data_IF_952815395594
#
_entry.id   IF_952815395594
#
_cell.length_a   1.000
_cell.length_b   1.000
_cell.length_c   1.000
_cell.angle_alpha   90.00
_cell.angle_beta   90.00
_cell.angle_gamma   90.00
#
_symmetry.space_group_name_H-M   'P 1'
#
loop_
_entity.id
_entity.type
_entity.pdbx_description
1 polymer ?
#
# COMPACT_ATOMS: atom_id res chain seq x y z
N UNK A 1 -31.77 12.17 18.54
CA UNK A 1 -30.46 11.07 18.26
C UNK A 1 -30.17 11.13 16.96
N UNK A 2 -29.35 11.65 16.61
CA UNK A 2 -28.76 11.86 14.82
C UNK A 2 -28.24 9.71 14.65
N UNK A 3 -28.26 9.77 13.59
CA UNK A 3 -28.27 8.39 13.34
C UNK A 3 -26.64 8.21 13.06
N UNK A 4 -26.22 6.93 13.41
CA UNK A 4 -24.37 7.46 13.12
C UNK A 4 -24.12 7.19 12.02
N UNK A 5 -23.16 8.00 11.39
CA UNK A 5 -22.91 8.13 10.06
C UNK A 5 -22.53 6.91 9.20
N UNK A 6 -23.38 6.42 8.57
CA UNK A 6 -23.23 5.04 7.57
C UNK A 6 -21.91 5.42 6.31
N UNK A 7 -21.19 5.53 6.69
CA UNK A 7 -20.02 5.62 5.83
C UNK A 7 -19.96 4.92 3.96
N UNK A 8 -20.58 3.76 4.09
CA UNK A 8 -20.55 2.53 3.24
C UNK A 8 -22.04 2.99 2.82
N UNK A 9 -23.05 3.72 2.93
CA UNK A 9 -24.32 4.25 2.68
C UNK A 9 -23.93 5.63 1.67
N UNK A 10 -23.16 5.90 2.32
CA UNK A 10 -22.62 7.46 1.43
C UNK A 10 -21.46 7.37 0.53
N UNK A 11 -20.95 6.20 0.47
CA UNK A 11 -19.60 6.16 -0.64
C UNK A 11 -21.12 5.32 -1.10
N UNK A 12 -21.71 4.58 -1.16
CA UNK A 12 -22.88 4.05 -2.47
C UNK A 12 -23.06 5.00 -3.17
N UNK A 13 -23.88 6.14 -2.55
CA UNK A 13 -24.47 7.55 -3.57
C UNK A 13 -23.50 8.49 -3.85
N UNK A 14 -22.30 8.47 -3.40
CA UNK A 14 -21.39 9.57 -3.98
C UNK A 14 -20.41 8.97 -4.23
N UNK A 15 -19.64 7.95 -4.76
CA UNK A 15 -18.29 7.45 -5.14
C UNK A 15 -17.75 8.44 -5.85
N UNK A 16 -17.54 9.64 -6.50
CA UNK A 16 -16.92 10.67 -6.91
C UNK A 16 -16.33 11.23 -6.01
N UNK A 17 -16.51 11.37 -4.51
CA UNK A 17 -16.16 11.84 -3.52
C UNK A 17 -14.85 11.52 -3.36
N UNK A 18 -14.01 9.94 -3.68
CA UNK A 18 -12.59 9.58 -3.48
C UNK A 18 -12.37 10.21 -4.61
N UNK A 19 -12.13 10.82 -5.79
CA UNK A 19 -11.66 10.77 -6.97
C UNK A 19 -11.79 12.61 -6.92
N UNK A 20 -9.50 12.50 -7.29
CA UNK A 20 -9.30 13.96 -7.40
C UNK A 20 -9.02 14.12 -9.19
N UNK A 21 -9.34 15.35 -9.35
CA UNK A 21 -9.27 15.54 -11.23
C UNK A 21 -7.24 15.66 -11.28
N UNK A 22 -7.63 15.18 -12.54
CA UNK A 22 -5.93 15.23 -12.89
C UNK A 22 -5.36 16.54 -13.04
N UNK A 23 -3.68 16.68 -12.71
CA UNK A 23 -3.26 18.18 -12.70
C UNK A 23 -3.53 18.59 -11.81
N UNK A 24 -4.52 18.87 -10.82
CA UNK A 24 -5.37 19.74 -9.91
C UNK A 24 -4.45 20.65 -9.68
N UNK A 25 -3.30 20.44 -8.85
CA UNK A 25 -2.37 21.38 -8.55
C UNK A 25 -0.65 21.85 -9.42
N UNK A 26 -1.15 21.06 -10.62
CA UNK A 26 0.03 21.50 -11.64
C UNK A 26 -0.63 22.97 -11.76
N UNK A 27 0.44 23.80 -12.13
CA UNK A 27 0.53 25.23 -13.28
C UNK A 27 -0.88 25.52 -14.17
N UNK A 28 -0.88 23.92 -14.85
CA UNK A 28 -2.10 23.71 -16.30
C UNK A 28 -3.31 24.06 -15.40
N UNK A 29 -3.50 23.95 -14.25
CA UNK A 29 -4.64 23.59 -13.41
C UNK A 29 -5.52 21.82 -13.60
N UNK A 30 -6.45 21.99 -13.74
CA UNK A 30 -6.72 20.64 -13.52
C UNK A 30 -7.60 20.24 -15.32
N UNK A 31 -7.39 18.73 -15.38
CA UNK A 31 -7.41 17.80 -16.75
C UNK A 31 -8.96 17.15 -16.48
N UNK A 32 -9.53 16.93 -17.83
CA UNK A 32 -10.25 15.89 -17.83
C UNK A 32 -9.99 14.45 -17.56
N UNK A 33 -9.51 13.75 -16.50
CA UNK A 33 -9.30 12.93 -16.42
C UNK A 33 -9.11 13.02 -14.62
N UNK A 34 -9.20 11.35 -13.87
CA UNK A 34 -9.31 11.35 -12.57
C UNK A 34 -7.74 11.54 -12.64
N UNK A 35 -6.88 12.25 -11.73
CA UNK A 35 -5.65 12.25 -11.46
C UNK A 35 -5.17 11.30 -10.15
N UNK A 36 -6.28 10.86 -8.66
CA UNK A 36 -6.31 10.61 -7.80
C UNK A 36 -7.34 9.98 -7.73
N UNK A 37 -7.23 8.33 -6.90
CA UNK A 37 -8.30 7.81 -6.20
C UNK A 37 -8.15 7.39 -4.84
N UNK A 38 -8.89 7.86 -3.47
CA UNK A 38 -8.64 7.20 -2.59
C UNK A 38 -9.01 5.78 -2.42
N UNK A 39 -8.57 4.56 -1.92
CA UNK A 39 -8.42 3.61 -1.39
C UNK A 39 -7.80 2.60 -0.44
N UNK A 40 -8.10 1.64 -0.47
CA UNK A 40 -7.65 1.25 0.43
C UNK A 40 -6.12 -0.37 -0.41
N UNK A 41 -4.99 0.40 -0.09
CA UNK A 41 -3.60 -0.01 -1.08
C UNK A 41 -2.91 -0.97 0.03
N UNK A 42 -2.21 -2.20 -0.80
CA UNK A 42 -1.04 -2.90 0.14
C UNK A 42 -0.36 -2.96 -1.10
N UNK A 43 1.14 -3.06 0.16
CA UNK A 43 2.63 -2.92 -0.94
C UNK A 43 3.26 -3.96 -0.58
N UNK A 44 3.43 -4.65 -1.18
CA UNK A 44 4.70 -6.07 -0.43
C UNK A 44 5.98 -5.42 -1.48
N UNK A 45 6.68 -5.57 -0.61
CA UNK A 45 8.74 -5.58 -1.21
C UNK A 45 9.01 -7.44 -1.15
N UNK A 46 9.40 -7.91 -2.64
CA UNK A 46 9.80 -9.00 -2.26
C UNK A 46 11.19 -9.48 -3.47
N UNK A 47 11.51 -10.53 -2.94
CA UNK A 47 12.77 -10.75 -4.36
C UNK A 47 12.22 -11.81 -5.22
N UNK A 48 12.78 -11.75 -6.27
CA UNK A 48 13.54 -13.04 -7.29
C UNK A 48 12.19 -13.14 -8.42
N UNK A 49 11.54 -11.94 -8.87
CA UNK A 49 10.44 -11.66 -9.87
C UNK A 49 10.77 -12.17 -11.03
N UNK A 50 12.20 -12.26 -11.42
CA UNK A 50 12.71 -12.87 -12.58
C UNK A 50 12.14 -14.43 -12.55
N UNK A 51 12.28 -15.03 -11.86
CA UNK A 51 12.47 -16.37 -11.43
C UNK A 51 11.20 -17.29 -11.94
N UNK A 52 10.91 -18.19 -12.76
CA UNK A 52 9.58 -19.17 -12.89
C UNK A 52 8.76 -19.20 -11.54
N UNK A 53 9.30 -19.58 -10.79
CA UNK A 53 8.64 -19.73 -9.43
C UNK A 53 7.91 -18.75 -8.64
N UNK A 54 8.55 -17.79 -8.41
CA UNK A 54 7.65 -15.87 -7.79
C UNK A 54 6.88 -15.73 -9.40
N UNK A 55 7.39 -15.86 -10.53
CA UNK A 55 6.38 -15.18 -11.63
C UNK A 55 4.65 -16.22 -11.74
N UNK A 56 5.32 -17.78 -11.07
CA UNK A 56 3.71 -18.71 -10.97
C UNK A 56 2.88 -17.80 -9.84
N UNK A 57 3.66 -17.56 -8.66
CA UNK A 57 3.51 -16.92 -7.72
C UNK A 57 2.38 -15.92 -7.50
N UNK A 58 3.05 -14.91 -8.42
CA UNK A 58 2.55 -13.45 -8.94
C UNK A 58 1.08 -13.86 -10.07
N UNK A 59 1.06 -14.80 -10.77
CA UNK A 59 0.08 -15.50 -11.20
C UNK A 59 -1.14 -15.94 -10.27
N UNK A 60 -0.39 -16.51 -9.41
CA UNK A 60 -1.71 -17.06 -7.99
C UNK A 60 -2.35 -16.10 -7.77
N UNK A 61 -2.01 -15.05 -6.93
CA UNK A 61 -2.07 -13.93 -6.85
C UNK A 61 -2.98 -13.05 -7.73
N UNK A 62 -3.07 -12.84 -8.71
CA UNK A 62 -3.89 -12.09 -9.68
C UNK A 62 -5.41 -13.14 -9.37
N UNK A 63 -4.99 -14.24 -9.67
CA UNK A 63 -6.10 -15.20 -9.97
C UNK A 63 -6.78 -14.84 -8.88
N UNK A 64 -6.46 -14.55 -7.51
CA UNK A 64 -7.18 -14.16 -6.79
C UNK A 64 -7.89 -12.85 -6.55
N UNK A 65 -7.28 -11.79 -6.63
CA UNK A 65 -7.61 -10.87 -7.43
C UNK A 65 -8.79 -10.51 -7.77
N UNK A 66 -8.30 -11.21 -9.12
CA UNK A 66 -9.19 -11.15 -10.04
C UNK A 66 -10.67 -11.44 -9.55
N UNK A 67 -10.74 -12.42 -8.51
CA UNK A 67 -12.34 -13.43 -7.82
C UNK A 67 -12.97 -12.20 -7.28
N UNK A 68 -12.55 -11.00 -7.25
CA UNK A 68 -13.15 -9.65 -6.42
C UNK A 68 -13.19 -8.41 -7.67
N UNK A 69 -12.30 -8.32 -8.31
CA UNK A 69 -12.08 -7.17 -9.23
C UNK A 69 -12.62 -7.24 -10.43
N UNK A 70 -12.31 -8.83 -11.57
CA UNK A 70 -12.46 -8.94 -12.63
C UNK A 70 -13.75 -8.42 -13.46
N UNK A 71 -14.72 -7.88 -12.75
CA UNK A 71 -15.93 -7.45 -13.35
C UNK A 71 -15.79 -5.78 -13.40
N UNK A 72 -14.96 -5.56 -12.85
CA UNK A 72 -14.33 -3.46 -12.49
C UNK A 72 -13.19 -3.33 -13.92
N UNK A 73 -12.17 -4.79 -13.82
CA UNK A 73 -11.43 -3.73 -14.57
C UNK A 73 -11.26 -4.00 -16.24
N UNK A 74 -11.00 -2.55 -16.59
CA UNK A 74 -11.19 -2.41 -18.01
C UNK A 74 -9.58 -1.56 -18.65
N UNK A 75 -8.46 -1.32 -17.97
CA UNK A 75 -7.80 -1.43 -18.73
C UNK A 75 -6.35 -2.29 -18.19
N UNK A 76 -5.15 -2.82 -19.08
CA UNK A 76 -3.75 -3.27 -18.44
C UNK A 76 -3.09 -2.08 -19.16
N UNK A 77 -2.01 -1.48 -18.85
CA UNK A 77 -0.47 -0.92 -18.83
C UNK A 77 -0.02 -1.85 -18.42
N UNK A 78 0.98 -1.88 -20.09
CA UNK A 78 2.20 -2.66 -19.23
C UNK A 78 3.43 -1.24 -19.76
N UNK A 79 4.72 -1.04 -19.24
CA UNK A 79 6.03 -0.20 -18.83
C UNK A 79 6.77 -1.36 -20.53
N UNK A 80 6.87 -0.40 -21.73
CA UNK A 80 7.93 -1.00 -22.42
C UNK A 80 7.90 -2.75 -22.62
N UNK A 81 6.40 -3.44 -23.20
CA UNK A 81 5.89 -4.79 -23.38
C UNK A 81 6.91 -5.19 -23.94
N UNK A 82 7.96 -6.51 -24.01
CA UNK A 82 8.43 -7.27 -24.84
C UNK A 82 7.51 -7.52 -26.10
N UNK A 83 6.21 -7.85 -26.12
CA UNK A 83 4.85 -8.01 -26.78
C UNK A 83 3.64 -7.31 -26.48
N UNK A 84 3.47 -6.83 -27.85
CA UNK A 84 2.19 -6.08 -27.69
C UNK A 84 2.35 -4.68 -27.50
N UNK A 85 0.94 -3.60 -27.46
CA UNK A 85 1.03 -2.36 -27.35
C UNK A 85 0.57 -2.19 -25.39
N UNK A 86 1.72 -1.47 -24.84
CA UNK A 86 1.42 -0.68 -23.74
C UNK A 86 0.71 -0.61 -23.06
N UNK A 87 -0.70 -0.40 -23.64
CA UNK A 87 -2.33 -0.08 -23.48
C UNK A 87 -3.21 -1.12 -23.89
N UNK A 88 -3.68 -1.89 -23.20
CA UNK A 88 -5.08 -2.26 -24.23
C UNK A 88 -6.25 -2.55 -23.10
N UNK A 89 -7.32 -2.49 -23.32
CA UNK A 89 -8.44 -2.76 -23.11
C UNK A 89 -8.32 -4.09 -22.49
N UNK A 90 -8.99 -4.70 -20.92
CA UNK A 90 -8.83 -5.71 -20.53
C UNK A 90 -9.31 -6.89 -20.90
N UNK A 91 -10.55 -6.38 -21.51
CA UNK A 91 -11.57 -7.46 -22.39
C UNK A 91 -10.89 -8.25 -23.93
N UNK A 92 -9.77 -7.35 -24.15
CA UNK A 92 -9.17 -7.96 -25.11
C UNK A 92 -7.41 -8.60 -24.42
N UNK A 93 -7.23 -8.57 -23.56
CA UNK A 93 -5.89 -9.15 -22.77
C UNK A 93 -5.96 -10.50 -22.81
N UNK A 94 -4.53 -11.02 -23.11
CA UNK A 94 -4.26 -12.57 -22.76
C UNK A 94 -4.80 -12.64 -21.75
N UNK A 95 -4.71 -14.11 -20.65
CA UNK A 95 -4.47 -14.31 -19.08
C UNK A 95 -3.11 -13.71 -18.68
N UNK A 96 -2.73 -13.33 -17.79
CA UNK A 96 -1.65 -13.29 -17.16
C UNK A 96 -0.28 -14.19 -17.05
N UNK A 97 -0.43 -15.12 -17.25
CA UNK A 97 -0.02 -16.68 -16.91
C UNK A 97 0.02 -17.17 -18.49
N UNK A 98 -0.32 -16.78 -19.78
CA UNK A 98 0.44 -17.08 -20.55
C UNK A 98 0.83 -15.84 -21.38
N UNK A 99 0.48 -14.85 -20.90
CA UNK A 99 1.86 -13.17 -21.14
C UNK A 99 3.03 -13.61 -20.25
N UNK A 100 3.13 -14.19 -19.34
CA UNK A 100 4.26 -14.29 -18.35
C UNK A 100 5.00 -15.85 -18.74
N UNK A 101 4.43 -16.72 -19.13
CA UNK A 101 5.27 -17.93 -19.95
C UNK A 101 5.94 -17.47 -21.03
N UNK A 102 5.65 -16.36 -21.90
CA UNK A 102 6.21 -15.94 -23.29
C UNK A 102 7.56 -15.20 -22.91
N UNK A 103 7.31 -14.70 -21.67
CA UNK A 103 8.59 -13.80 -21.37
C UNK A 103 10.17 -14.50 -20.45
N UNK A 104 10.87 -14.20 -21.29
CA UNK A 104 12.54 -14.26 -20.96
C UNK A 104 13.26 -13.84 -18.99
N UNK A 105 13.80 -14.23 -18.03
CA UNK A 105 14.29 -13.38 -16.51
C UNK A 105 14.77 -12.22 -17.18
N UNK A 106 14.87 -11.69 -18.55
CA UNK A 106 15.34 -10.60 -18.54
C UNK A 106 14.66 -9.33 -18.88
N UNK A 107 13.25 -10.01 -19.62
CA UNK A 107 12.08 -9.11 -20.05
C UNK A 107 11.89 -7.95 -19.12
N UNK A 108 11.28 -7.04 -19.16
CA UNK A 108 10.52 -5.99 -18.02
C UNK A 108 9.31 -6.76 -18.05
N UNK A 109 9.31 -6.76 -16.54
CA UNK A 109 8.15 -6.84 -15.31
C UNK A 109 7.19 -5.98 -15.55
N UNK A 110 6.19 -5.37 -15.62
CA UNK A 110 5.37 -4.01 -15.94
C UNK A 110 4.03 -5.06 -16.17
N UNK A 111 3.02 -4.69 -14.98
CA UNK A 111 1.87 -4.83 -15.47
C UNK A 111 0.65 -4.46 -14.68
N UNK A 112 0.11 -3.49 -14.92
CA UNK A 112 -0.88 -2.46 -14.21
C UNK A 112 -2.36 -3.05 -14.62
N UNK A 113 -2.97 -3.55 -13.78
CA UNK A 113 -4.57 -3.86 -14.34
C UNK A 113 -5.49 -2.87 -13.38
N UNK A 114 -6.14 -1.64 -14.29
CA UNK A 114 -6.87 -0.91 -13.56
C UNK A 114 -8.44 -0.71 -13.68
N UNK A 115 -8.75 0.06 -12.80
CA UNK A 115 -10.48 -0.03 -13.00
C UNK A 115 -10.92 1.50 -13.51
N UNK A 116 -9.94 2.29 -14.11
CA UNK A 116 -10.22 3.36 -14.55
C UNK A 116 -10.84 3.50 -15.94
N UNK A 117 -12.04 4.55 -15.93
CA UNK A 117 -12.95 4.47 -16.84
C UNK A 117 -12.07 4.81 -18.16
N UNK A 118 -11.69 5.99 -18.20
CA UNK A 118 -11.12 6.13 -19.60
C UNK A 118 -9.31 5.79 -19.22
N UNK A 119 -8.53 5.05 -20.09
CA UNK A 119 -7.43 4.66 -20.25
C UNK A 119 -6.55 5.37 -19.44
N UNK A 120 -6.70 6.88 -19.01
CA UNK A 120 -5.15 7.44 -18.10
C UNK A 120 -5.80 7.82 -16.76
N UNK A 121 -7.74 7.37 -16.76
CA UNK A 121 -8.15 7.38 -15.17
C UNK A 121 -7.17 6.45 -13.90
N UNK A 122 -6.66 7.30 -13.28
CA UNK A 122 -6.66 6.45 -11.29
C UNK A 122 -7.95 5.68 -11.67
N UNK A 123 -7.67 4.09 -11.49
CA UNK A 123 -8.58 3.24 -10.82
C UNK A 123 -8.67 2.62 -9.44
N UNK A 124 -9.42 2.69 -8.51
CA UNK A 124 -9.85 1.99 -6.71
C UNK A 124 -9.36 0.70 -6.55
N UNK A 125 -9.65 -0.26 -7.79
CA UNK A 125 -9.47 -1.81 -8.09
C UNK A 125 -8.47 -1.83 -8.91
N UNK A 126 -6.59 -2.15 -8.34
CA UNK A 126 -5.58 -1.80 -8.96
C UNK A 126 -4.64 -3.52 -8.91
N UNK A 127 -4.28 -3.45 -9.74
CA UNK A 127 -3.14 -4.98 -9.48
C UNK A 127 -2.23 -4.48 -10.26
N UNK A 128 -1.01 -3.44 -9.23
CA UNK A 128 0.26 -3.71 -10.09
C UNK A 128 1.46 -4.39 -9.75
N UNK A 129 2.39 -4.41 -11.19
CA UNK A 129 3.54 -5.60 -10.76
C UNK A 129 4.36 -4.91 -11.19
N UNK A 130 5.59 -4.50 -10.30
CA UNK A 130 7.12 -4.07 -10.74
C UNK A 130 7.95 -5.06 -10.64
N UNK A 131 8.57 -5.87 -11.65
CA UNK A 131 9.84 -6.78 -11.14
C UNK A 131 11.10 -6.31 -11.57
N UNK A 132 12.41 -6.72 -10.69
CA UNK A 132 13.18 -6.55 -11.03
C UNK A 132 13.75 -7.89 -12.95
N UNK A 133 14.76 -7.52 -13.61
CA UNK A 133 15.31 -8.53 -14.30
C UNK A 133 16.28 -9.29 -13.47
N UNK A 134 16.72 -10.37 -14.72
CA UNK A 134 18.04 -11.06 -13.49
C UNK A 134 19.08 -10.70 -13.61
N UNK A 135 19.64 -9.65 -14.64
CA UNK A 135 20.37 -8.88 -14.63
C UNK A 135 20.83 -8.09 -13.28
N UNK A 136 19.79 -7.25 -13.12
CA UNK A 136 19.30 -6.59 -12.40
C UNK A 136 19.91 -7.17 -10.80
N UNK A 137 18.93 -8.50 -10.88
CA UNK A 137 19.55 -8.90 -9.24
C UNK A 137 20.84 -9.61 -9.39
N UNK A 138 21.40 -9.79 -10.22
CA UNK A 138 23.13 -10.25 -10.10
C UNK A 138 23.74 -9.04 -9.95
N UNK A 139 23.10 -7.35 -10.00
CA UNK A 139 23.69 -6.81 -9.44
C UNK A 139 23.69 -6.17 -8.36
N UNK A 140 22.83 -6.92 -7.26
CA UNK A 140 22.13 -6.70 -6.09
C UNK A 140 21.26 -5.83 -6.19
N UNK A 141 20.14 -5.63 -7.29
CA UNK A 141 19.18 -4.84 -7.44
C UNK A 141 17.52 -5.50 -7.67
N UNK A 142 17.43 -6.20 -6.70
CA UNK A 142 16.56 -7.59 -6.77
C UNK A 142 15.26 -7.09 -5.97
N UNK A 143 15.18 -5.67 -5.67
CA UNK A 143 13.77 -5.82 -4.95
C UNK A 143 12.59 -5.48 -5.96
N UNK A 144 11.65 -6.28 -6.32
CA UNK A 144 10.50 -5.69 -7.19
C UNK A 144 9.29 -5.71 -5.97
N UNK A 145 8.36 -4.93 -6.93
CA UNK A 145 6.99 -4.53 -5.66
C UNK A 145 5.62 -5.35 -6.30
N UNK A 146 4.90 -5.66 -5.26
CA UNK A 146 3.28 -5.96 -6.17
C UNK A 146 2.47 -4.63 -4.92
N UNK A 147 1.60 -3.81 -5.92
CA UNK A 147 1.03 -3.07 -5.05
C UNK A 147 -0.71 -3.71 -5.47
N UNK A 148 -1.82 -3.74 -4.77
CA UNK A 148 -3.22 -4.30 -5.11
C UNK A 148 -4.01 -3.31 -4.39
N UNK A 149 -5.01 -3.02 -4.29
CA UNK A 149 -6.32 -2.03 -3.82
C UNK A 149 -7.62 -2.44 -4.27
N UNK A 150 -8.17 -1.65 -3.16
CA UNK A 150 -9.68 -2.31 -3.26
C UNK A 150 -10.42 -0.88 -3.39
N UNK A 151 -11.79 -0.34 -3.67
CA UNK A 151 -12.46 0.93 -3.36
C UNK A 151 -12.95 0.69 -2.02
N UNK A 152 -12.77 1.92 -1.40
CA UNK A 152 -13.28 2.01 0.24
C UNK A 152 -14.61 1.34 0.42
N UNK A 153 -15.88 1.75 -0.67
CA UNK A 153 -17.11 1.18 -0.53
C UNK A 153 -17.16 -0.48 -0.01
N UNK A 154 -16.06 -1.11 -0.96
CA UNK A 154 -15.28 -2.62 -0.95
C UNK A 154 -15.52 -2.98 0.13
N UNK A 155 -14.06 -2.46 0.77
CA UNK A 155 -13.64 -2.41 2.28
C UNK A 155 -14.92 -2.68 3.22
N UNK A 156 -15.22 -1.20 3.43
CA UNK A 156 -16.52 -1.40 4.38
C UNK A 156 -17.16 -1.95 4.38
N UNK A 157 -17.75 -2.82 2.95
CA UNK A 157 -18.78 -4.06 2.89
C UNK A 157 -18.24 -5.64 3.43
N UNK A 158 -16.83 -5.82 3.35
CA UNK A 158 -16.30 -6.95 3.24
C UNK A 158 -14.39 -6.92 4.13
N UNK A 159 -14.77 -6.68 4.91
CA UNK A 159 -13.85 -6.51 6.00
C UNK A 159 -12.68 -7.46 5.62
N UNK A 160 -12.72 -8.31 5.76
CA UNK A 160 -11.97 -9.43 5.96
C UNK A 160 -11.46 -9.74 4.82
N UNK A 161 -12.13 -9.36 3.45
CA UNK A 161 -11.38 -9.83 2.30
C UNK A 161 -10.37 -9.38 2.15
N UNK A 162 -10.18 -8.21 2.09
CA UNK A 162 -8.65 -7.99 1.80
C UNK A 162 -7.57 -7.94 2.92
N UNK A 163 -8.04 -8.19 4.34
CA UNK A 163 -7.21 -8.80 5.08
C UNK A 163 -6.47 -9.86 4.85
N UNK A 164 -7.40 -11.09 4.16
CA UNK A 164 -6.85 -12.06 3.58
C UNK A 164 -6.24 -12.44 2.26
N UNK A 165 -6.43 -11.14 1.52
CA UNK A 165 -5.81 -11.41 0.39
C UNK A 165 -4.34 -11.14 0.56
N UNK A 166 -3.99 -9.93 1.74
CA UNK A 166 -3.10 -9.61 2.15
C UNK A 166 -2.08 -10.44 2.76
N UNK A 167 -2.86 -11.67 3.62
CA UNK A 167 -2.06 -12.39 3.89
C UNK A 167 -1.56 -13.61 3.23
N UNK A 168 -2.75 -14.31 2.13
CA UNK A 168 -2.38 -15.00 1.51
C UNK A 168 -1.05 -14.78 0.32
N UNK A 169 -1.42 -13.44 -0.07
CA UNK A 169 -0.27 -12.82 -1.00
C UNK A 169 1.34 -13.15 -0.25
N UNK A 170 1.40 -12.54 1.15
CA UNK A 170 2.58 -12.58 1.64
C UNK A 170 2.81 -13.77 1.88
N UNK A 171 2.05 -15.01 1.80
CA UNK A 171 2.64 -16.29 2.04
C UNK A 171 3.06 -16.88 0.88
N UNK A 172 2.54 -16.31 -0.44
CA UNK A 172 3.11 -17.08 -1.58
C UNK A 172 4.13 -16.25 -2.26
N UNK A 173 4.84 -14.73 -1.62
CA UNK A 173 5.74 -14.13 -2.47
C UNK A 173 7.25 -14.22 -1.26
N UNK A 174 6.55 -13.99 -0.22
CA UNK A 174 7.50 -14.09 0.69
C UNK A 174 8.24 -13.11 0.94
N UNK A 175 7.39 -11.67 1.05
CA UNK A 175 8.03 -10.58 1.02
C UNK A 175 9.07 -9.75 2.08
N UNK A 176 10.31 -9.55 1.94
CA UNK A 176 10.91 -8.57 2.67
C UNK A 176 9.95 -7.52 3.92
N UNK A 177 9.30 -6.91 3.27
CA UNK A 177 8.91 -5.79 3.84
C UNK A 177 7.13 -5.76 3.43
N UNK A 178 6.29 -5.02 3.68
CA UNK A 178 5.22 -4.97 3.43
C UNK A 178 4.19 -3.85 4.10
N UNK A 179 3.43 -3.02 3.93
CA UNK A 179 2.13 -2.89 4.43
C UNK A 179 1.23 -2.17 3.48
N UNK A 180 -0.13 -2.28 4.50
CA UNK A 180 -1.48 -1.96 3.62
C UNK A 180 -2.02 -0.70 4.79
N UNK A 181 -3.06 0.06 4.34
CA UNK A 181 -3.76 1.27 4.12
C UNK A 181 -4.48 2.32 3.07
N UNK A 182 -5.05 3.45 4.04
CA UNK A 182 -5.52 4.21 2.93
C UNK A 182 -4.23 4.56 1.85
N UNK A 183 -4.65 5.10 0.79
CA UNK A 183 -3.57 5.28 0.17
C UNK A 183 -4.36 5.87 -1.27
N UNK A 184 -3.42 7.03 -2.33
CA UNK A 184 -3.96 7.37 -3.50
C UNK A 184 -3.60 6.29 -4.45
N UNK A 185 -4.36 5.96 -5.57
CA UNK A 185 -4.00 5.20 -6.27
C UNK A 185 -3.78 6.41 -7.69
N UNK A 186 -2.55 6.50 -8.17
CA UNK A 186 -2.49 7.82 -8.84
C UNK A 186 -2.83 7.42 -10.65
N UNK A 187 -2.86 8.06 -11.03
CA UNK A 187 -2.98 8.37 -13.03
C UNK A 187 -1.96 7.09 -13.21
N UNK A 188 -2.39 5.70 -13.82
CA UNK A 188 -0.79 4.79 -14.19
C UNK A 188 0.24 5.39 -15.33
N UNK A 189 -0.36 6.26 -16.13
CA UNK A 189 0.15 7.40 -17.08
C UNK A 189 0.64 8.25 -16.98
N UNK A 190 0.36 8.98 -15.28
CA UNK A 190 0.55 10.79 -15.19
C UNK A 190 0.88 10.81 -13.94
N UNK A 191 0.74 9.92 -13.11
CA UNK A 191 0.92 9.55 -11.78
C UNK A 191 2.22 10.78 -11.02
N UNK A 192 2.73 11.15 -11.72
CA UNK A 192 4.29 12.27 -11.74
C UNK A 192 3.26 13.69 -11.83
N UNK A 193 2.57 14.10 -12.33
CA UNK A 193 1.54 14.76 -12.73
C UNK A 193 0.72 15.00 -10.93
N UNK A 194 0.20 13.89 -10.90
CA UNK A 194 -0.75 14.02 -9.92
C UNK A 194 -0.45 13.71 -7.75
N UNK A 195 0.93 13.62 -8.01
CA UNK A 195 1.76 13.28 -7.25
C UNK A 195 1.75 14.82 -6.03
N UNK A 196 1.73 15.77 -6.62
CA UNK A 196 1.21 16.84 -5.69
C UNK A 196 -0.04 16.82 -5.12
N UNK A 197 -1.39 16.33 -5.76
CA UNK A 197 -2.18 15.91 -4.86
C UNK A 197 -1.97 15.05 -3.82
N UNK A 198 -1.73 13.96 -4.00
CA UNK A 198 -1.23 13.03 -3.11
C UNK A 198 -0.23 13.92 -1.70
N UNK A 199 0.45 14.78 -2.00
CA UNK A 199 1.38 15.77 -0.93
C UNK A 199 0.82 16.30 -0.27
N UNK A 200 -0.05 16.92 -0.81
CA UNK A 200 -0.86 18.00 -0.39
C UNK A 200 -2.07 17.05 0.59
N UNK A 201 -2.30 16.37 0.61
CA UNK A 201 -3.81 15.40 1.26
C UNK A 201 -2.84 14.66 2.74
N UNK A 202 -1.66 13.84 2.03
CA UNK A 202 -0.66 13.67 3.08
C UNK A 202 -0.70 14.74 4.39
N UNK A 203 -0.50 16.03 4.30
CA UNK A 203 -0.56 16.56 5.26
C UNK A 203 -1.03 16.87 5.79
N UNK A 204 -2.54 16.53 5.89
CA UNK A 204 -3.72 16.31 5.81
C UNK A 204 -4.27 15.00 6.80
N UNK A 205 -3.58 13.89 6.38
CA UNK A 205 -4.03 12.65 6.36
C UNK A 205 -2.75 11.67 7.43
N UNK A 206 -2.94 11.51 8.23
CA UNK A 206 -1.57 11.07 9.03
C UNK A 206 -1.55 9.62 8.79
N UNK A 207 -2.53 8.95 8.60
CA UNK A 207 -2.98 7.55 8.33
C UNK A 207 -2.67 7.02 6.36
N UNK A 208 -2.56 8.05 5.50
CA UNK A 208 -2.25 7.76 4.02
C UNK A 208 -1.04 7.57 3.73
N UNK A 209 -0.51 6.29 3.34
CA UNK A 209 0.50 6.10 2.67
C UNK A 209 0.43 6.87 1.46
N UNK A 210 1.83 7.15 0.91
CA UNK A 210 2.48 7.92 -0.44
C UNK A 210 3.61 7.57 -0.79
N UNK A 211 3.75 8.43 -2.19
CA UNK A 211 4.72 7.73 -3.13
C UNK A 211 4.55 6.46 -3.55
N UNK A 212 5.56 6.56 -4.60
CA UNK A 212 5.53 5.44 -5.42
C UNK A 212 6.41 4.11 -4.99
N UNK A 213 5.79 2.75 -5.05
CA UNK A 213 6.84 1.89 -4.50
C UNK A 213 7.70 1.35 -5.28
N UNK A 214 7.35 1.29 -6.54
CA UNK A 214 8.40 1.06 -7.32
C UNK A 214 9.57 1.98 -8.26
N UNK A 215 9.20 3.71 -7.81
CA UNK A 215 10.41 4.04 -7.44
C UNK A 215 11.29 4.10 -5.99
N UNK A 216 10.65 3.72 -5.27
CA UNK A 216 11.54 3.65 -3.91
C UNK A 216 12.25 2.17 -4.28
N UNK A 217 11.66 1.47 -4.98
CA UNK A 217 12.37 0.07 -5.05
C UNK A 217 13.69 0.02 -6.33
N UNK A 218 13.50 1.09 -6.76
CA UNK A 218 15.20 1.94 -7.21
C UNK A 218 15.71 2.91 -6.39
N UNK A 219 15.26 2.95 -5.38
CA UNK A 219 16.51 4.13 -4.69
C UNK A 219 17.17 3.34 -3.94
N UNK A 220 18.56 4.36 -3.99
CA UNK A 220 19.59 3.28 -3.51
C UNK A 220 19.75 3.58 -2.06
N UNK A 221 19.04 4.74 -1.09
CA UNK A 221 19.28 4.61 0.16
C UNK A 221 17.95 3.75 0.70
N UNK A 222 17.14 3.16 -0.06
CA UNK A 222 15.92 1.87 0.60
C UNK A 222 16.15 1.12 0.28
N UNK A 223 17.93 0.50 0.72
CA UNK A 223 18.27 -0.67 1.64
C UNK A 223 19.04 -0.38 2.08
N UNK A 224 19.18 -1.55 3.58
CA UNK A 224 18.44 -2.45 4.12
C UNK A 224 17.66 -2.72 5.05
N UNK A 225 17.42 -4.03 5.30
CA UNK A 225 16.51 -4.45 6.89
C UNK A 225 15.80 -3.42 7.48
N UNK A 226 15.12 -2.39 6.55
CA UNK A 226 14.40 -1.69 7.45
C UNK A 226 12.97 -1.56 6.79
N UNK A 227 12.16 -0.82 7.21
CA UNK A 227 10.76 -0.71 7.01
C UNK A 227 10.31 0.22 6.65
N UNK A 228 9.79 1.00 5.38
CA UNK A 228 9.30 2.46 5.17
C UNK A 228 8.27 2.91 5.90
N UNK A 229 7.58 2.46 6.70
CA UNK A 229 6.24 3.12 7.71
C UNK A 229 5.46 1.95 8.14
N UNK A 230 4.99 2.18 9.03
CA UNK A 230 3.48 1.06 9.72
C UNK A 230 2.37 1.95 9.11
N UNK A 231 1.37 1.30 9.13
CA UNK A 231 -0.04 1.15 8.62
C UNK A 231 -0.87 0.01 8.85
N UNK A 232 -2.48 0.20 8.61
CA UNK A 232 -3.50 -0.79 9.57
C UNK A 232 -2.33 -2.15 9.48
N UNK A 233 -1.97 -2.68 8.41
CA UNK A 233 -1.24 -3.33 7.95
C UNK A 233 0.44 -3.60 8.07
N UNK A 234 1.38 -4.08 9.14
CA UNK A 234 2.64 -3.86 8.22
C UNK A 234 3.21 -5.77 8.99
N UNK A 235 3.78 -5.55 7.65
CA UNK A 235 4.67 -7.33 7.67
C UNK A 235 6.12 -6.79 7.46
N UNK A 236 6.64 -7.82 8.37
CA UNK A 236 8.27 -7.96 8.80
C UNK A 236 8.33 -8.85 8.50
N UNK A 237 9.72 -9.59 7.49
CA UNK A 237 10.45 -10.77 7.37
C UNK A 237 10.91 -10.81 8.76
N UNK A 238 11.66 -12.44 9.02
CA UNK A 238 12.08 -12.81 9.91
C UNK A 238 13.02 -11.62 10.94
N UNK A 239 14.16 -11.27 9.77
CA UNK A 239 15.35 -10.35 9.88
C UNK A 239 14.64 -9.18 10.72
N UNK A 240 13.74 -8.22 10.40
CA UNK A 240 13.26 -7.46 10.14
C UNK A 240 12.42 -7.73 12.01
N UNK A 241 11.61 -8.67 11.77
CA UNK A 241 10.93 -9.04 12.89
C UNK A 241 12.37 -8.96 14.43
N UNK A 242 13.68 -9.83 14.20
CA UNK A 242 14.49 -10.15 14.87
C UNK A 242 14.67 -8.59 15.90
N UNK A 243 15.19 -7.60 14.64
CA UNK A 243 15.48 -6.29 14.92
C UNK A 243 14.64 -5.59 15.74
N UNK A 244 13.20 -6.10 15.76
CA UNK A 244 11.75 -5.32 16.76
C UNK A 244 12.10 -5.69 18.06
N UNK A 245 12.88 -7.20 17.95
CA UNK A 245 13.05 -7.52 19.10
C UNK A 245 12.06 -9.07 19.56
N UNK A 246 11.70 -9.57 18.37
CA UNK A 246 10.86 -11.00 18.00
C UNK A 246 9.46 -10.61 18.36
N UNK A 247 8.86 -11.37 18.25
CA UNK A 247 6.84 -11.71 17.89
C UNK A 247 6.63 -11.38 19.60
N UNK A 248 7.54 -11.98 20.56
CA UNK A 248 7.05 -11.79 21.64
C UNK A 248 6.99 -10.63 22.34
N UNK A 249 8.24 -9.97 22.21
CA UNK A 249 8.22 -8.68 22.62
C UNK A 249 7.23 -7.64 21.83
N UNK A 250 6.68 -7.77 20.83
CA UNK A 250 5.65 -7.31 20.21
C UNK A 250 4.43 -7.33 21.03
N UNK A 251 4.25 -8.71 21.15
CA UNK A 251 2.88 -9.02 21.93
C UNK A 251 2.65 -8.58 23.62
N UNK A 252 3.92 -7.94 24.25
CA UNK A 252 4.56 -7.48 25.11
C UNK A 252 3.96 -5.81 25.29
N UNK A 253 4.11 -5.43 24.44
CA UNK A 253 4.22 -3.77 24.40
C UNK A 253 2.45 -3.76 23.73
N UNK A 254 2.20 -4.28 23.05
CA UNK A 254 0.98 -3.86 21.74
C UNK A 254 -0.32 -4.85 22.30
N UNK A 255 -1.41 -4.22 23.23
CA UNK A 255 -2.24 -4.44 23.50
C UNK A 255 -3.06 -5.80 22.34
N UNK A 256 -3.08 -6.76 22.89
CA UNK A 256 -3.96 -8.21 21.87
C UNK A 256 -5.56 -7.48 21.66
N UNK A 257 -6.15 -6.90 22.64
CA UNK A 257 -7.54 -6.50 22.08
C UNK A 257 -7.60 -5.31 20.82
N UNK A 258 -6.39 -4.89 20.20
CA UNK A 258 -6.29 -3.78 19.06
C UNK A 258 -5.11 -4.32 18.57
N UNK A 259 -4.33 -5.67 18.61
CA UNK A 259 -3.53 -6.40 17.78
C UNK A 259 -3.72 -7.28 17.58
N UNK A 260 -3.43 -7.41 16.36
CA UNK A 260 -3.24 -9.13 15.70
C UNK A 260 -1.81 -9.68 15.42
N UNK A 261 -1.48 -10.41 15.11
CA UNK A 261 -0.16 -11.16 14.48
C UNK A 261 -0.72 -12.44 13.82
N UNK A 262 -0.66 -12.43 12.77
CA UNK A 262 -0.21 -13.20 11.63
C UNK A 262 1.00 -13.75 10.72
N UNK A 263 1.32 -14.94 11.25
CA UNK A 263 2.17 -15.82 10.16
C UNK A 263 2.04 -16.08 8.77
N UNK A 264 3.33 -15.62 8.38
CA UNK A 264 3.48 -15.93 6.62
C UNK A 264 4.69 -16.50 6.50
N UNK A 265 4.91 -18.05 7.36
CA UNK A 265 6.18 -18.95 6.88
C UNK A 265 7.15 -17.61 8.32
N UNK A 266 7.85 -17.39 8.22
CA UNK A 266 9.39 -17.05 9.37
C UNK A 266 8.77 -15.97 9.71
N UNK A 267 8.10 -14.98 8.41
CA UNK A 267 7.57 -13.70 9.03
C UNK A 267 6.26 -12.82 9.86
N UNK A 268 6.05 -12.18 10.06
CA UNK A 268 4.55 -11.56 10.68
C UNK A 268 3.74 -10.49 9.77
N UNK A 269 2.76 -10.44 9.62
CA UNK A 269 1.81 -9.36 9.53
C UNK A 269 0.98 -8.77 10.51
N UNK A 270 1.20 -8.18 11.14
CA UNK A 270 0.94 -6.93 12.20
C UNK A 270 -0.28 -6.06 11.84
N UNK A 271 -1.85 -5.95 12.60
CA UNK A 271 -2.62 -5.28 12.50
C UNK A 271 -2.71 -4.27 13.26
N UNK A 272 -2.88 -3.49 12.83
CA UNK A 272 -3.27 -1.99 14.15
C UNK A 272 -4.08 -1.72 14.20
N UNK A 273 -5.30 -2.10 15.10
CA UNK A 273 -6.61 -1.78 14.88
C UNK A 273 -7.43 -2.47 13.97
N UNK A 274 -8.50 -1.95 14.77
CA UNK A 274 -9.75 -3.10 13.96
C UNK A 274 -10.35 -2.54 12.42
N UNK A 275 -9.93 -1.61 12.21
CA UNK A 275 -10.06 -0.78 10.87
C UNK A 275 -8.81 0.07 9.82
N UNK A 276 -8.97 -0.08 8.92
CA UNK A 276 -8.01 1.23 8.72
C UNK A 276 -8.17 2.16 8.67
N UNK A 277 -7.05 3.13 9.70
CA UNK A 277 -7.06 4.49 9.80
C UNK A 277 -6.80 5.29 9.23
N UNK A 278 -7.36 6.39 8.29
CA UNK A 278 -7.32 7.53 7.39
C UNK A 278 -6.59 8.79 8.68
N UNK A 279 -7.19 8.92 9.67
CA UNK A 279 -6.67 10.28 10.71
C UNK A 279 -7.15 9.40 12.19
N UNK A 280 -6.62 10.31 13.06
CA UNK A 280 -7.32 9.97 14.05
C UNK A 280 -8.72 11.14 14.63
N UNK A 281 -8.84 11.77 15.90
CA UNK A 281 -9.67 12.63 16.29
C UNK A 281 -9.35 13.86 15.99
N UNK A 282 -10.40 14.86 16.64
CA UNK A 282 -10.25 16.13 16.47
C UNK A 282 -9.06 16.65 17.35
N UNK A 283 -9.00 16.33 18.41
CA UNK A 283 -7.48 16.77 19.57
C UNK A 283 -6.29 15.96 18.68
N UNK A 284 -6.13 15.03 18.22
CA UNK A 284 -4.79 14.55 17.27
C UNK A 284 -5.17 13.66 16.45
N UNK A 285 -5.15 14.06 14.91
CA UNK A 285 -5.00 13.27 13.83
C UNK A 285 -4.62 12.28 13.46
N UNK A 286 -3.44 11.34 14.13
CA UNK A 286 -2.71 10.37 14.36
C UNK A 286 -3.33 9.55 14.73
N UNK A 287 -4.00 8.22 14.31
CA UNK A 287 -4.56 7.58 14.78
C UNK A 287 -3.82 6.58 15.71
N UNK A 288 -4.08 6.42 17.10
CA UNK A 288 -3.60 5.85 18.40
C UNK A 288 -2.63 4.70 18.01
N UNK A 289 -3.40 3.12 17.57
CA UNK A 289 -2.66 2.12 17.06
C UNK A 289 -1.81 2.25 16.28
N UNK A 290 -1.35 3.06 15.38
CA UNK A 290 -0.38 3.69 14.39
C UNK A 290 0.67 4.21 15.10
N UNK A 291 0.15 5.09 15.69
CA UNK A 291 1.15 6.12 16.87
C UNK A 291 1.78 4.82 17.62
N UNK A 292 1.20 4.10 18.52
CA UNK A 292 1.98 3.18 19.12
C UNK A 292 2.90 1.76 18.62
N UNK A 293 1.98 1.36 17.34
CA UNK A 293 3.43 0.28 16.74
C UNK A 293 4.07 1.13 15.94
N UNK A 294 4.17 2.28 15.18
CA UNK A 294 5.53 3.71 15.03
C UNK A 294 6.20 3.70 15.64
N UNK A 295 5.92 3.58 17.64
CA UNK A 295 6.68 3.85 18.30
C UNK A 295 7.49 2.43 18.60
N UNK A 296 7.12 1.19 18.69
CA UNK A 296 7.76 0.48 18.74
C UNK A 296 8.83 -0.44 17.56
N UNK A 297 8.18 0.31 16.46
CA UNK A 297 9.34 -0.29 15.35
C UNK A 297 10.46 0.93 14.89
N UNK A 298 10.20 2.04 15.57
CA UNK A 298 10.71 3.07 14.83
C UNK A 298 12.37 2.85 14.70
N UNK A 299 12.93 1.82 15.72
CA UNK A 299 14.26 1.70 15.70
C UNK A 299 14.78 1.11 14.08
N UNK A 300 13.84 0.20 13.64
CA UNK A 300 14.06 -0.52 12.55
C UNK A 300 13.10 0.34 11.13
N UNK A 301 12.74 1.73 11.41
CA UNK A 301 11.92 2.72 10.08
C UNK A 301 13.09 2.68 9.22
N UNK A 302 12.88 3.48 7.97
CA UNK A 302 13.81 4.70 7.63
C UNK A 302 13.75 5.75 8.42
N UNK A 303 15.19 6.33 8.62
CA UNK A 303 15.02 7.96 8.51
C UNK A 303 15.04 9.21 7.68
N UNK A 304 15.54 8.41 6.78
CA UNK A 304 15.16 9.07 5.08
C UNK A 304 15.45 8.12 4.14
N UNK A 305 14.46 8.04 3.03
CA UNK A 305 14.67 7.28 1.72
C UNK A 305 15.16 8.45 0.03
N UNK A 306 15.63 9.42 0.68
CA UNK A 306 15.40 10.64 -0.27
C UNK A 306 14.35 11.32 -0.81
N UNK A 307 13.87 10.65 -1.40
CA UNK A 307 12.63 11.15 -2.32
C UNK A 307 11.52 10.05 -2.15
N UNK A 308 10.06 10.38 -1.91
CA UNK A 308 8.43 9.36 -2.13
C UNK A 308 8.29 9.56 -3.02
N UNK A 309 8.68 11.56 -3.99
CA UNK A 309 8.14 12.03 -5.33
C UNK A 309 9.40 12.05 -5.90
N UNK A 310 8.57 11.80 -7.37
CA UNK A 310 9.95 12.76 -8.67
C UNK A 310 10.27 14.26 -8.05
N UNK A 311 10.76 14.71 -8.64
CA UNK A 311 11.83 16.27 -8.56
C UNK A 311 10.36 17.20 -8.94
N UNK A 312 10.17 17.91 -8.63
CA UNK A 312 9.89 18.98 -8.56
C UNK A 312 10.18 19.55 -10.31
N UNK A 313 9.11 20.13 -11.38
CA UNK A 313 9.49 20.70 -12.75
C UNK A 313 9.15 22.04 -12.38
N UNK A 314 7.72 22.97 -11.83
CA UNK A 314 7.53 24.09 -11.71
C UNK A 314 7.17 24.59 -10.66
N UNK A 315 7.43 23.87 -9.55
CA UNK A 315 7.89 24.39 -7.76
C UNK A 315 6.72 23.65 -7.15
N UNK A 316 6.00 22.70 -7.39
CA UNK A 316 4.87 22.05 -6.98
C UNK A 316 4.68 20.80 -5.67
N UNK A 317 4.08 21.50 -5.17
CA UNK A 317 4.22 20.65 -3.85
C UNK A 317 4.67 18.82 -3.97
N UNK A 318 5.87 18.29 -3.41
CA UNK A 318 6.40 16.68 -3.73
C UNK A 318 6.77 16.44 -2.01
N UNK A 319 6.92 15.64 -1.35
CA UNK A 319 7.96 14.67 -0.84
C UNK A 319 9.12 14.14 -1.41
N UNK A 320 9.50 15.22 -1.40
CA UNK A 320 11.36 15.01 -1.94
C UNK A 320 11.87 15.47 -0.13
N UNK A 321 13.59 14.85 -0.14
CA UNK A 321 14.32 15.30 0.86
C UNK A 321 13.56 15.33 2.31
N UNK A 322 13.67 16.68 3.07
CA UNK A 322 13.04 17.00 4.05
C UNK A 322 11.91 16.48 4.22
N UNK A 323 10.85 17.00 3.49
CA UNK A 323 9.51 16.42 3.67
C UNK A 323 8.87 14.91 3.52
N UNK A 324 9.70 14.75 2.93
CA UNK A 324 9.90 12.99 3.02
C UNK A 324 9.81 12.45 4.19
N UNK A 325 10.80 13.01 4.76
CA UNK A 325 11.86 12.77 5.99
C UNK A 325 10.45 12.94 7.32
N UNK A 326 9.95 14.07 6.62
CA UNK A 326 8.57 14.23 7.72
C UNK A 326 7.42 13.69 7.96
N UNK A 327 7.39 13.05 6.45
CA UNK A 327 6.09 11.97 6.19
C UNK A 327 6.61 10.93 7.03
N UNK A 328 7.55 10.02 7.03
CA UNK A 328 8.58 9.07 7.64
C UNK A 328 8.01 8.91 9.30
N UNK A 329 8.55 10.21 9.34
CA UNK A 329 8.13 10.96 11.10
C UNK A 329 7.41 11.05 11.50
N UNK A 330 5.69 11.29 10.65
CA UNK A 330 4.85 11.77 11.00
C UNK A 330 3.84 11.18 12.35
N UNK A 331 4.29 10.12 12.62
CA UNK A 331 3.99 9.27 13.89
C UNK A 331 4.82 9.24 15.15
N UNK A 332 5.70 10.06 14.75
CA UNK A 332 6.65 10.07 15.99
C UNK A 332 5.81 10.75 17.25
N UNK A 333 6.34 10.27 18.60
CA UNK A 333 5.52 10.88 20.07
C UNK A 333 6.93 10.56 20.74
N UNK A 334 6.86 11.74 21.53
CA UNK A 334 8.07 11.21 23.17
C UNK A 334 7.33 9.83 23.97
N UNK A 335 8.69 9.62 24.18
CA UNK A 335 8.02 8.46 25.24
C UNK A 335 7.07 8.48 26.54
N UNK A 336 7.03 10.24 26.90
CA UNK A 336 6.69 10.33 27.86
C UNK A 336 4.80 11.04 27.50
N UNK A 337 4.58 10.45 26.47
CA UNK A 337 3.01 10.73 25.69
C UNK A 337 2.66 9.30 25.38
N UNK A 338 3.10 8.09 26.02
CA UNK A 338 2.66 7.07 25.29
C UNK A 338 1.25 6.19 25.87
N UNK A 339 1.87 6.80 28.02
CA UNK A 339 0.54 7.10 28.52
C UNK A 339 -0.71 7.04 28.04
N UNK A 340 -0.55 8.22 27.12
CA UNK A 340 -2.41 8.83 26.89
C UNK A 340 -2.06 8.43 25.78
N UNK A 341 -1.85 7.77 24.41
CA UNK A 341 -1.47 6.74 23.80
C UNK A 341 -2.62 6.38 24.01
N UNK A 342 -1.42 4.67 24.69
CA UNK A 342 -2.21 3.63 25.03
C UNK A 342 -3.71 3.82 26.19
N UNK A 343 -4.06 4.85 26.43
CA UNK A 343 -5.08 5.35 27.47
C UNK A 343 -6.10 5.52 26.38
N UNK A 344 -6.05 6.57 25.00
CA UNK A 344 -6.51 6.50 23.99
C UNK A 344 -7.43 5.09 23.17
N UNK A 345 -6.24 4.23 22.91
CA UNK A 345 -6.65 2.94 22.47
C UNK A 345 -7.57 2.15 23.25
N UNK A 346 -7.39 1.80 24.54
CA UNK A 346 -7.72 0.99 25.24
C UNK A 346 -9.54 1.40 25.51
N UNK A 347 -9.73 3.16 25.56
CA UNK A 347 -10.75 3.39 25.53
C UNK A 347 -12.04 4.19 24.90
N UNK A 348 -11.07 4.50 23.60
CA UNK A 348 -11.71 4.95 22.31
C UNK A 348 -11.78 4.36 20.96
N UNK A 349 -11.17 3.38 21.09
CA UNK A 349 -10.78 2.66 19.38
C UNK A 349 -11.49 1.29 19.65
N UNK A 350 -12.06 0.75 18.85
CA UNK A 350 -12.90 -0.50 18.29
C UNK A 350 -11.75 -1.45 18.83
N UNK A 351 -11.95 -2.81 19.48
CA UNK A 351 -11.45 -3.83 19.66
C UNK A 351 -11.58 -4.41 18.38
N UNK A 352 -10.69 -6.06 18.77
CA UNK A 352 -10.82 -6.49 17.23
C UNK A 352 -11.78 -7.36 17.64
N UNK A 353 -12.52 -7.75 16.48
CA UNK A 353 -13.81 -9.08 17.11
C UNK A 353 -13.26 -10.13 15.92
N UNK A 354 -14.50 -11.36 15.46
CA UNK A 354 -14.69 -11.92 14.32
C UNK A 354 -14.96 -11.29 13.33
N UNK A 355 -15.63 -10.16 13.24
CA UNK A 355 -15.51 -9.08 11.88
C UNK A 355 -15.03 -8.23 11.34
N UNK A 356 -13.88 -8.52 11.70
CA UNK A 356 -12.68 -7.47 11.55
C UNK A 356 -11.50 -7.73 12.05
N UNK A 357 -11.47 -8.97 12.39
CA UNK A 357 -9.77 -9.56 12.12
C UNK A 357 -10.01 -11.50 12.12
N UNK A 358 -9.09 -12.29 11.33
CA UNK A 358 -9.12 -13.44 11.28
C UNK A 358 -8.58 -14.15 12.02
N UNK A 359 -8.80 -15.28 12.94
CA UNK A 359 -8.00 -16.08 14.07
C UNK A 359 -7.03 -16.06 13.20
N UNK A 360 -5.81 -15.80 14.90
CA UNK A 360 -4.39 -15.83 14.40
C UNK A 360 -4.36 -17.59 14.60
N UNK A 361 -3.71 -18.39 13.32
CA UNK A 361 -3.01 -19.34 12.84
C UNK A 361 -1.87 -19.50 14.34
N UNK A 362 -1.63 -20.67 14.67
CA UNK A 362 -1.30 -20.97 15.60
C UNK A 362 0.86 -20.98 14.97
#
# INVERSE_FOLDING_TARGET
>A
MEQPFDLAAELAKQPHLLEIAGNLLMKGGPEDYIGAVLCLRGTLYFKEAHTPLVRESLCQCFDEFKRLAEPHLTWLWREEPAQGKPLTAYRDTQPLREMMGAMDEDDHLSFCYTSGKKSRDAGAWLFDIYGKRSWQAKMGHDLSVLEFSVPLLYQERQPLDFLQLFIDFARRLEPEQGYAGHAYNLSPTSWDNDEPSEAFMAARMPGLDVGTACLLANTPEFKPTRIKTVSWLTLLNNERLALAGGLDALRAQLPSSHFAFYRYGDGVVIQAGAYPYIAGDAEDSRPAPYVLLNHALKGIRYETVGSLHGGSHDGELRLVGWAADQWLKRLDVEDSELPRWRDKLLNTEPCLDATNSLPERP
#
